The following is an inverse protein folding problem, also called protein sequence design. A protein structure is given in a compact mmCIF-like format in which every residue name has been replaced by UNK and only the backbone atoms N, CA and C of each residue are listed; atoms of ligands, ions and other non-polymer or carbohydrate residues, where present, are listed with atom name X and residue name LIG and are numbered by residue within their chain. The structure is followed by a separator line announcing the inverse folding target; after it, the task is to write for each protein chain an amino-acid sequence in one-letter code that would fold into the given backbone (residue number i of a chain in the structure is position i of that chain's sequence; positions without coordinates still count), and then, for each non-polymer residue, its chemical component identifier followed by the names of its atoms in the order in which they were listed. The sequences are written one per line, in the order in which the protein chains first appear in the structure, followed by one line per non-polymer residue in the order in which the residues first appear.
data_IF_763051916351
#
_entry.id   IF_763051916351
#
_cell.length_a   1.000
_cell.length_b   1.000
_cell.length_c   1.000
_cell.angle_alpha   90.00
_cell.angle_beta   90.00
_cell.angle_gamma   90.00
#
_symmetry.space_group_name_H-M   'P 1'
#
loop_
_entity.id
_entity.type
_entity.pdbx_description
1 polymer ?
2 non-polymer ?
3 non-polymer ?
4 non-polymer ?
5 non-polymer ?
6 non-polymer ?
7 water ?
#
# COMPACT_ATOMS: atom_id res chain seq x y z
N UNK A 6 3.80 14.10 13.50
CA UNK A 6 3.55 13.65 12.14
C UNK A 6 2.14 13.04 11.95
N UNK A 7 1.39 12.96 13.06
CA UNK A 7 0.02 12.44 13.03
C UNK A 7 -1.04 13.53 13.24
N UNK A 8 -0.57 14.78 13.32
CA UNK A 8 -1.44 15.95 13.45
C UNK A 8 -2.17 16.12 12.11
N UNK A 9 -3.46 16.40 12.18
CA UNK A 9 -4.26 16.56 10.97
C UNK A 9 -4.36 17.98 10.43
N UNK A 10 -4.42 18.07 9.10
CA UNK A 10 -4.60 19.32 8.39
C UNK A 10 -6.09 19.69 8.61
N UNK A 11 -6.46 20.92 8.29
CA UNK A 11 -7.87 21.35 8.42
C UNK A 11 -8.68 20.58 7.37
N UNK A 12 -8.21 20.64 6.13
CA UNK A 12 -8.84 19.95 5.02
C UNK A 12 -8.86 18.44 5.25
N UNK A 13 -7.83 17.92 5.91
CA UNK A 13 -7.80 16.50 6.22
C UNK A 13 -8.82 16.17 7.32
N UNK A 14 -8.83 16.99 8.37
CA UNK A 14 -9.75 16.76 9.49
C UNK A 14 -11.18 16.78 9.00
N UNK A 15 -11.43 17.64 8.04
CA UNK A 15 -12.77 17.78 7.46
C UNK A 15 -13.18 16.56 6.65
N UNK A 16 -12.26 16.08 5.80
CA UNK A 16 -12.55 14.92 4.96
C UNK A 16 -12.81 13.70 5.81
N UNK A 17 -12.08 13.57 6.92
CA UNK A 17 -12.26 12.43 7.81
C UNK A 17 -13.64 12.49 8.45
N UNK A 18 -14.01 13.68 8.89
CA UNK A 18 -15.32 13.93 9.53
C UNK A 18 -16.42 13.55 8.57
N UNK A 19 -16.32 14.00 7.32
CA UNK A 19 -17.29 13.68 6.27
C UNK A 19 -17.42 12.17 6.02
N UNK A 20 -16.30 11.46 5.96
CA UNK A 20 -16.33 10.02 5.77
C UNK A 20 -17.03 9.34 6.96
N UNK A 21 -16.74 9.80 8.17
CA UNK A 21 -17.35 9.17 9.35
C UNK A 21 -18.87 9.42 9.38
N UNK A 22 -19.26 10.67 9.17
CA UNK A 22 -20.67 11.03 9.13
C UNK A 22 -21.43 10.18 8.10
N UNK A 23 -20.84 9.95 6.93
CA UNK A 23 -21.48 9.15 5.88
C UNK A 23 -21.59 7.73 6.37
N UNK A 24 -20.48 7.24 6.90
CA UNK A 24 -20.40 5.90 7.42
C UNK A 24 -21.49 5.56 8.44
N UNK A 25 -21.76 6.50 9.34
CA UNK A 25 -22.74 6.30 10.39
C UNK A 25 -24.11 5.97 9.82
N UNK A 26 -24.39 6.48 8.63
CA UNK A 26 -25.67 6.27 7.98
C UNK A 26 -25.82 4.87 7.39
N UNK A 27 -24.71 4.15 7.26
CA UNK A 27 -24.71 2.81 6.69
C UNK A 27 -25.01 1.84 7.84
N UNK A 28 -25.86 0.88 7.60
CA UNK A 28 -26.20 -0.03 8.69
C UNK A 28 -25.35 -1.29 8.56
N UNK A 29 -25.94 -2.43 8.89
CA UNK A 29 -25.24 -3.69 8.77
C UNK A 29 -25.16 -4.04 7.28
N UNK A 30 -24.00 -4.46 6.81
CA UNK A 30 -23.83 -4.77 5.39
C UNK A 30 -24.30 -6.18 5.14
N UNK A 31 -25.05 -6.37 4.06
CA UNK A 31 -25.57 -7.69 3.68
C UNK A 31 -25.35 -7.91 2.19
N UNK A 32 -25.11 -9.16 1.82
CA UNK A 32 -24.86 -9.49 0.44
C UNK A 32 -25.79 -8.87 -0.61
N UNK A 33 -27.10 -8.99 -0.40
CA UNK A 33 -28.06 -8.53 -1.41
C UNK A 33 -28.14 -7.06 -1.62
N UNK A 34 -27.47 -6.31 -0.76
CA UNK A 34 -27.54 -4.86 -0.85
C UNK A 34 -26.56 -4.23 -1.82
N UNK A 35 -25.75 -5.06 -2.48
CA UNK A 35 -24.75 -4.59 -3.43
C UNK A 35 -25.07 -4.89 -4.89
N UNK A 36 -24.81 -3.92 -5.74
CA UNK A 36 -24.92 -4.10 -7.18
C UNK A 36 -23.46 -3.91 -7.70
N UNK A 37 -22.97 -4.85 -8.49
CA UNK A 37 -21.65 -4.76 -9.08
C UNK A 37 -21.59 -3.71 -10.20
N UNK A 38 -20.56 -2.86 -10.18
CA UNK A 38 -20.42 -1.84 -11.20
C UNK A 38 -19.32 -2.27 -12.17
N UNK A 39 -18.21 -2.75 -11.63
CA UNK A 39 -17.12 -3.27 -12.47
C UNK A 39 -16.10 -4.05 -11.66
N UNK A 40 -15.13 -4.63 -12.34
CA UNK A 40 -14.07 -5.38 -11.66
C UNK A 40 -12.85 -4.46 -11.51
N UNK A 41 -12.34 -4.33 -10.28
CA UNK A 41 -11.20 -3.46 -10.01
C UNK A 41 -9.87 -4.19 -10.21
N UNK A 42 -9.87 -5.50 -10.01
CA UNK A 42 -8.67 -6.29 -10.16
C UNK A 42 -8.76 -7.52 -9.27
N UNK A 43 -7.78 -8.41 -9.40
CA UNK A 43 -7.78 -9.62 -8.59
C UNK A 43 -6.37 -10.03 -8.18
N UNK A 44 -6.24 -10.67 -7.03
CA UNK A 44 -4.95 -11.13 -6.57
C UNK A 44 -4.88 -12.65 -6.70
N UNK A 45 -4.02 -13.27 -5.89
CA UNK A 45 -3.81 -14.72 -5.89
C UNK A 45 -4.84 -15.45 -5.01
N UNK A 46 -5.81 -14.72 -4.49
CA UNK A 46 -6.80 -15.34 -3.62
C UNK A 46 -7.97 -14.42 -3.28
N UNK A 47 -8.14 -13.37 -4.09
CA UNK A 47 -9.23 -12.42 -3.91
C UNK A 47 -9.54 -11.61 -5.18
N UNK A 48 -10.77 -11.14 -5.30
CA UNK A 48 -11.19 -10.31 -6.42
C UNK A 48 -11.76 -9.07 -5.75
N UNK A 49 -11.67 -7.93 -6.43
CA UNK A 49 -12.19 -6.70 -5.89
C UNK A 49 -13.12 -6.05 -6.91
N UNK A 50 -14.32 -5.71 -6.48
CA UNK A 50 -15.28 -5.01 -7.36
C UNK A 50 -15.63 -3.61 -6.90
N UNK A 51 -15.91 -2.75 -7.86
CA UNK A 51 -16.46 -1.45 -7.58
C UNK A 51 -17.96 -1.77 -7.52
N UNK A 52 -18.62 -1.41 -6.42
CA UNK A 52 -20.02 -1.77 -6.21
C UNK A 52 -20.81 -0.58 -5.70
N UNK A 53 -22.12 -0.65 -5.90
CA UNK A 53 -23.02 0.37 -5.36
C UNK A 53 -23.71 -0.29 -4.15
N UNK A 54 -23.71 0.39 -3.02
CA UNK A 54 -24.46 -0.06 -1.87
C UNK A 54 -25.86 0.59 -2.09
N UNK A 55 -26.78 -0.22 -2.57
CA UNK A 55 -28.09 0.29 -2.96
C UNK A 55 -28.81 1.24 -2.01
N UNK A 56 -28.92 0.83 -0.75
CA UNK A 56 -29.70 1.59 0.23
C UNK A 56 -29.13 2.96 0.49
N UNK A 57 -27.83 3.00 0.78
CA UNK A 57 -27.14 4.24 1.09
C UNK A 57 -26.80 5.02 -0.17
N UNK A 58 -26.72 4.33 -1.30
CA UNK A 58 -26.31 4.99 -2.55
C UNK A 58 -24.75 5.11 -2.63
N UNK A 59 -24.05 4.71 -1.56
CA UNK A 59 -22.57 4.83 -1.53
C UNK A 59 -21.91 3.86 -2.51
N UNK A 60 -20.87 4.31 -3.20
CA UNK A 60 -20.09 3.43 -4.07
C UNK A 60 -18.94 2.97 -3.15
N UNK A 61 -18.63 1.68 -3.16
CA UNK A 61 -17.56 1.10 -2.36
C UNK A 61 -16.72 0.17 -3.22
N UNK A 62 -15.61 -0.28 -2.65
CA UNK A 62 -14.77 -1.31 -3.27
C UNK A 62 -15.02 -2.52 -2.42
N UNK A 63 -15.48 -3.61 -3.02
CA UNK A 63 -15.76 -4.77 -2.19
C UNK A 63 -14.80 -5.90 -2.51
N UNK A 64 -14.02 -6.31 -1.52
CA UNK A 64 -13.11 -7.43 -1.72
C UNK A 64 -13.76 -8.73 -1.24
N UNK A 65 -13.76 -9.75 -2.10
CA UNK A 65 -14.28 -11.06 -1.78
C UNK A 65 -13.14 -12.03 -1.73
N UNK A 66 -12.98 -12.65 -0.57
CA UNK A 66 -11.94 -13.65 -0.38
C UNK A 66 -12.67 -14.98 -0.23
N UNK A 67 -12.73 -15.74 -1.32
CA UNK A 67 -13.42 -17.03 -1.28
C UNK A 67 -12.64 -18.01 -0.43
N UNK A 68 -13.27 -18.41 0.67
CA UNK A 68 -12.67 -19.33 1.62
C UNK A 68 -13.72 -20.30 2.14
N UNK A 69 -13.45 -21.60 2.06
CA UNK A 69 -14.38 -22.60 2.56
C UNK A 69 -13.91 -23.02 3.96
N UNK A 70 -14.61 -22.52 4.98
CA UNK A 70 -14.28 -22.81 6.37
C UNK A 70 -15.50 -22.71 7.28
N UNK A 71 -15.56 -23.59 8.28
CA UNK A 71 -16.66 -23.65 9.24
C UNK A 71 -17.12 -22.28 9.72
N UNK A 72 -18.43 -22.15 9.95
CA UNK A 72 -19.01 -20.89 10.44
C UNK A 72 -18.24 -20.41 11.66
N UNK A 73 -17.71 -21.36 12.41
CA UNK A 73 -16.91 -21.07 13.59
C UNK A 73 -15.77 -20.12 13.22
N UNK A 74 -14.91 -20.60 12.33
CA UNK A 74 -13.74 -19.85 11.87
C UNK A 74 -14.07 -18.46 11.33
N UNK A 75 -14.80 -18.43 10.21
CA UNK A 75 -15.21 -17.20 9.54
C UNK A 75 -15.66 -16.11 10.53
N UNK A 76 -16.55 -16.49 11.44
CA UNK A 76 -17.06 -15.55 12.43
C UNK A 76 -15.96 -14.90 13.28
N UNK A 77 -14.75 -15.46 13.24
CA UNK A 77 -13.62 -14.91 14.02
C UNK A 77 -12.83 -13.85 13.25
N UNK A 78 -12.72 -14.03 11.94
CA UNK A 78 -12.04 -13.06 11.12
C UNK A 78 -12.91 -11.79 11.15
N UNK A 79 -14.21 -11.97 10.92
CA UNK A 79 -15.16 -10.85 10.94
C UNK A 79 -15.00 -10.06 12.23
N UNK A 80 -14.73 -10.76 13.32
CA UNK A 80 -14.57 -10.14 14.64
C UNK A 80 -13.32 -9.24 14.70
N UNK A 81 -12.19 -9.80 14.27
CA UNK A 81 -10.92 -9.06 14.28
C UNK A 81 -10.98 -7.85 13.32
N UNK A 82 -11.55 -8.06 12.14
CA UNK A 82 -11.69 -7.00 11.14
C UNK A 82 -12.45 -5.79 11.66
N UNK A 83 -13.24 -5.97 12.73
CA UNK A 83 -14.01 -4.86 13.29
C UNK A 83 -13.11 -3.74 13.78
N UNK A 84 -11.83 -4.06 14.01
CA UNK A 84 -10.84 -3.05 14.41
C UNK A 84 -10.71 -1.93 13.36
N UNK A 85 -10.92 -2.29 12.10
CA UNK A 85 -10.87 -1.31 11.01
C UNK A 85 -11.78 -0.14 11.20
N UNK A 86 -12.84 -0.30 12.01
CA UNK A 86 -13.75 0.83 12.28
C UNK A 86 -13.02 1.89 13.10
N UNK A 87 -11.93 1.49 13.75
CA UNK A 87 -11.12 2.39 14.55
C UNK A 87 -9.88 2.99 13.83
N UNK A 88 -9.59 2.48 12.63
CA UNK A 88 -8.44 2.99 11.85
C UNK A 88 -8.88 4.12 10.97
N UNK A 89 -8.79 5.34 11.51
CA UNK A 89 -9.21 6.57 10.82
C UNK A 89 -8.04 7.54 10.64
N UNK A 90 -7.56 7.63 9.40
CA UNK A 90 -6.39 8.45 9.09
C UNK A 90 -6.43 8.84 7.61
N UNK A 91 -5.90 9.99 7.27
CA UNK A 91 -5.89 10.42 5.88
C UNK A 91 -5.00 9.48 5.06
N UNK A 92 -4.22 8.64 5.73
CA UNK A 92 -3.26 7.76 5.02
C UNK A 92 -3.64 6.30 5.03
N UNK A 93 -4.89 6.01 5.45
CA UNK A 93 -5.38 4.63 5.56
C UNK A 93 -6.73 4.53 4.86
N UNK A 94 -6.89 3.58 3.95
CA UNK A 94 -8.14 3.41 3.18
C UNK A 94 -9.31 3.19 4.17
N UNK A 95 -10.38 3.95 3.98
CA UNK A 95 -11.56 3.83 4.86
C UNK A 95 -12.22 2.47 4.77
N UNK A 96 -12.79 2.01 5.89
CA UNK A 96 -13.47 0.72 5.96
C UNK A 96 -15.00 0.92 6.24
N UNK A 97 -15.82 0.13 5.55
CA UNK A 97 -17.30 0.17 5.77
C UNK A 97 -17.80 -1.00 6.61
N UNK A 98 -17.31 -2.20 6.33
CA UNK A 98 -17.75 -3.37 7.08
C UNK A 98 -17.27 -4.66 6.45
N UNK A 99 -17.45 -5.75 7.18
CA UNK A 99 -17.02 -7.08 6.76
C UNK A 99 -18.14 -8.09 7.08
N UNK A 100 -18.42 -8.98 6.15
CA UNK A 100 -19.44 -9.99 6.42
C UNK A 100 -19.08 -11.23 5.64
N UNK A 101 -19.70 -12.35 5.99
CA UNK A 101 -19.45 -13.59 5.28
C UNK A 101 -20.72 -13.93 4.56
N UNK A 102 -20.58 -14.50 3.37
CA UNK A 102 -21.73 -14.83 2.57
C UNK A 102 -21.35 -15.81 1.49
N UNK A 103 -22.11 -16.89 1.41
CA UNK A 103 -21.91 -17.94 0.42
C UNK A 103 -20.47 -18.33 0.09
N UNK A 104 -19.72 -18.68 1.13
CA UNK A 104 -18.37 -19.17 0.98
C UNK A 104 -17.24 -18.14 1.04
N UNK A 105 -17.53 -16.89 0.68
CA UNK A 105 -16.49 -15.85 0.66
C UNK A 105 -16.65 -14.77 1.69
N UNK A 106 -15.53 -14.22 2.16
CA UNK A 106 -15.56 -13.13 3.14
C UNK A 106 -15.56 -11.84 2.35
N UNK A 107 -16.44 -10.90 2.72
CA UNK A 107 -16.50 -9.61 2.03
C UNK A 107 -15.91 -8.53 2.94
N UNK A 108 -15.05 -7.68 2.37
CA UNK A 108 -14.47 -6.54 3.09
C UNK A 108 -14.78 -5.32 2.23
N UNK A 109 -15.55 -4.39 2.79
CA UNK A 109 -16.02 -3.26 2.01
C UNK A 109 -15.31 -2.03 2.44
N UNK A 110 -14.76 -1.30 1.48
CA UNK A 110 -13.95 -0.16 1.83
C UNK A 110 -14.23 0.99 0.89
N UNK A 111 -13.64 2.11 1.24
CA UNK A 111 -13.69 3.31 0.45
C UNK A 111 -13.12 2.98 -0.94
N UNK A 112 -13.81 3.44 -1.98
CA UNK A 112 -13.35 3.23 -3.35
C UNK A 112 -12.33 4.34 -3.67
N UNK A 113 -11.16 3.95 -4.18
CA UNK A 113 -10.09 4.91 -4.51
C UNK A 113 -10.04 4.96 -6.01
N UNK A 114 -10.52 6.06 -6.57
CA UNK A 114 -10.70 6.21 -8.02
C UNK A 114 -9.44 6.25 -8.89
N UNK A 115 -8.29 6.34 -8.24
CA UNK A 115 -7.01 6.34 -8.97
C UNK A 115 -6.36 4.95 -9.00
N UNK A 116 -6.97 3.98 -8.31
CA UNK A 116 -6.52 2.57 -8.29
C UNK A 116 -5.22 2.48 -7.47
N UNK A 117 -4.46 1.42 -7.67
CA UNK A 117 -3.25 1.22 -6.90
C UNK A 117 -2.01 1.69 -7.67
N UNK A 118 -0.90 1.87 -6.96
CA UNK A 118 0.33 2.37 -7.62
C UNK A 118 0.91 1.40 -8.64
N UNK A 119 0.66 0.10 -8.51
CA UNK A 119 1.11 -0.81 -9.58
C UNK A 119 0.35 -0.43 -10.86
N UNK A 120 -0.94 -0.10 -10.75
CA UNK A 120 -1.69 0.31 -11.95
C UNK A 120 -1.24 1.64 -12.52
N UNK A 121 -0.99 2.59 -11.63
CA UNK A 121 -0.51 3.89 -12.04
C UNK A 121 0.86 3.77 -12.71
N UNK A 122 1.74 2.94 -12.12
CA UNK A 122 3.10 2.77 -12.68
C UNK A 122 3.05 2.21 -14.10
N UNK A 123 2.20 1.19 -14.30
CA UNK A 123 2.04 0.54 -15.60
C UNK A 123 1.66 1.59 -16.63
N UNK A 124 0.77 2.51 -16.24
CA UNK A 124 0.37 3.61 -17.12
C UNK A 124 1.44 4.64 -17.31
N UNK A 125 2.07 5.07 -16.21
CA UNK A 125 3.02 6.13 -16.31
C UNK A 125 4.33 5.73 -16.99
N UNK A 126 4.75 4.47 -16.80
CA UNK A 126 6.11 4.06 -17.26
C UNK A 126 7.04 4.13 -16.02
N UNK A 127 7.30 5.33 -15.55
CA UNK A 127 8.00 5.55 -14.27
C UNK A 127 7.45 6.81 -13.62
N UNK A 128 7.51 6.86 -12.30
CA UNK A 128 6.92 7.95 -11.53
C UNK A 128 7.99 8.91 -11.09
N UNK A 129 7.78 10.22 -11.31
CA UNK A 129 8.83 11.22 -11.01
C UNK A 129 9.20 11.30 -9.53
N UNK A 130 10.46 11.63 -9.28
CA UNK A 130 10.95 11.72 -7.91
C UNK A 130 10.08 12.58 -6.99
N UNK A 131 9.62 13.73 -7.46
CA UNK A 131 8.79 14.57 -6.59
C UNK A 131 7.49 13.96 -6.22
N UNK A 132 6.93 13.16 -7.13
CA UNK A 132 5.71 12.45 -6.83
C UNK A 132 5.99 11.37 -5.82
N UNK A 133 7.12 10.70 -5.96
CA UNK A 133 7.48 9.66 -4.98
C UNK A 133 7.80 10.24 -3.59
N UNK A 134 8.18 11.50 -3.53
CA UNK A 134 8.40 12.19 -2.23
C UNK A 134 7.04 12.23 -1.49
N UNK A 135 5.97 12.55 -2.19
CA UNK A 135 4.66 12.57 -1.54
C UNK A 135 4.22 11.18 -1.18
N UNK A 136 4.47 10.21 -2.06
CA UNK A 136 4.11 8.84 -1.76
C UNK A 136 4.86 8.36 -0.47
N UNK A 137 6.14 8.68 -0.38
CA UNK A 137 6.98 8.29 0.76
C UNK A 137 6.40 8.89 2.05
N UNK A 138 6.04 10.15 1.99
CA UNK A 138 5.47 10.82 3.19
C UNK A 138 4.23 10.02 3.61
N UNK A 139 3.32 9.73 2.66
CA UNK A 139 2.10 9.05 3.01
C UNK A 139 2.32 7.70 3.61
N UNK A 140 3.26 6.95 3.04
CA UNK A 140 3.49 5.61 3.53
C UNK A 140 4.06 5.69 4.93
N UNK A 141 5.08 6.51 5.12
CA UNK A 141 5.67 6.60 6.49
C UNK A 141 4.59 7.03 7.52
N UNK A 142 3.79 8.02 7.14
CA UNK A 142 2.71 8.49 8.06
C UNK A 142 1.67 7.41 8.33
N UNK A 143 1.23 6.71 7.28
CA UNK A 143 0.33 5.59 7.42
C UNK A 143 0.90 4.49 8.33
N UNK A 144 2.18 4.13 8.14
CA UNK A 144 2.81 3.13 9.03
C UNK A 144 2.95 3.65 10.48
N UNK A 145 3.31 4.92 10.64
CA UNK A 145 3.44 5.53 11.97
C UNK A 145 2.08 5.44 12.67
N UNK A 146 1.01 5.80 11.94
CA UNK A 146 -0.33 5.75 12.48
C UNK A 146 -0.72 4.35 12.97
N UNK A 147 -0.53 3.35 12.12
CA UNK A 147 -0.89 1.98 12.47
C UNK A 147 -0.12 1.56 13.71
N UNK A 148 1.16 1.89 13.76
CA UNK A 148 2.01 1.53 14.90
C UNK A 148 1.55 2.26 16.17
N UNK A 149 1.59 3.59 16.12
CA UNK A 149 1.23 4.43 17.26
C UNK A 149 -0.18 4.16 17.81
N UNK A 150 -1.18 4.26 16.95
CA UNK A 150 -2.57 4.12 17.38
C UNK A 150 -3.13 2.72 17.51
N UNK A 151 -2.54 1.74 16.83
CA UNK A 151 -3.11 0.42 16.85
C UNK A 151 -2.14 -0.72 17.12
N UNK A 152 -0.88 -0.35 17.39
CA UNK A 152 0.18 -1.32 17.63
C UNK A 152 0.11 -2.44 16.60
N UNK A 153 0.00 -2.04 15.33
CA UNK A 153 -0.11 -2.96 14.21
C UNK A 153 1.04 -2.60 13.25
N UNK A 154 1.60 -3.60 12.57
CA UNK A 154 2.58 -3.29 11.54
C UNK A 154 1.83 -3.70 10.27
N UNK A 155 2.20 -3.13 9.13
CA UNK A 155 1.48 -3.46 7.90
C UNK A 155 1.63 -4.92 7.46
N UNK A 156 2.88 -5.36 7.27
CA UNK A 156 3.23 -6.74 6.85
C UNK A 156 3.22 -6.98 5.35
N UNK A 157 2.57 -6.11 4.58
CA UNK A 157 2.49 -6.35 3.14
C UNK A 157 2.56 -5.03 2.36
N UNK A 158 3.58 -4.21 2.60
CA UNK A 158 3.74 -3.01 1.79
C UNK A 158 4.22 -3.43 0.39
N UNK A 159 3.57 -2.94 -0.66
CA UNK A 159 3.97 -3.17 -2.05
C UNK A 159 3.10 -2.21 -2.90
N UNK A 160 3.44 -1.95 -4.14
CA UNK A 160 2.67 -0.95 -4.92
C UNK A 160 1.18 -1.20 -5.03
N UNK A 161 0.75 -2.46 -5.06
CA UNK A 161 -0.69 -2.74 -5.22
C UNK A 161 -1.47 -2.52 -3.93
N UNK A 162 -0.75 -2.27 -2.82
CA UNK A 162 -1.38 -1.96 -1.53
C UNK A 162 -1.35 -0.50 -1.14
N UNK A 163 -0.89 0.36 -2.07
CA UNK A 163 -0.89 1.80 -1.84
C UNK A 163 -1.86 2.31 -2.91
N UNK A 164 -2.95 2.94 -2.49
CA UNK A 164 -4.03 3.38 -3.40
C UNK A 164 -4.07 4.90 -3.43
N UNK A 165 -4.51 5.45 -4.55
CA UNK A 165 -4.55 6.91 -4.72
C UNK A 165 -5.91 7.32 -5.30
N UNK A 166 -6.16 8.62 -5.29
CA UNK A 166 -7.42 9.13 -5.81
C UNK A 166 -7.30 10.50 -6.42
N UNK A 167 -8.35 10.92 -7.12
CA UNK A 167 -8.36 12.19 -7.84
C UNK A 167 -8.34 13.38 -6.91
N UNK A 168 -8.58 13.18 -5.62
CA UNK A 168 -8.43 14.30 -4.69
C UNK A 168 -6.94 14.47 -4.33
N UNK A 169 -6.10 13.53 -4.77
CA UNK A 169 -4.67 13.64 -4.44
C UNK A 169 -4.27 12.87 -3.15
N UNK A 170 -5.17 12.05 -2.61
CA UNK A 170 -4.86 11.30 -1.38
C UNK A 170 -4.12 10.03 -1.75
N UNK A 171 -3.29 9.56 -0.83
CA UNK A 171 -2.49 8.33 -0.99
C UNK A 171 -2.68 7.56 0.32
N UNK A 172 -3.06 6.29 0.22
CA UNK A 172 -3.48 5.50 1.38
C UNK A 172 -3.06 4.07 1.30
N UNK A 173 -2.79 3.50 2.48
CA UNK A 173 -2.47 2.06 2.62
C UNK A 173 -3.69 1.23 2.81
N UNK A 174 -3.65 0.02 2.30
CA UNK A 174 -4.73 -0.95 2.55
C UNK A 174 -4.05 -2.29 2.81
N UNK A 175 -4.86 -3.34 3.01
CA UNK A 175 -4.34 -4.71 3.15
C UNK A 175 -3.30 -4.97 4.21
N UNK A 176 -3.37 -4.20 5.28
CA UNK A 176 -2.49 -4.34 6.44
C UNK A 176 -3.02 -5.44 7.38
N UNK A 177 -2.13 -6.01 8.18
CA UNK A 177 -2.44 -7.17 9.04
C UNK A 177 -3.19 -6.83 10.34
N UNK A 178 -4.44 -6.43 10.20
CA UNK A 178 -5.27 -6.09 11.35
C UNK A 178 -5.84 -7.38 11.98
N UNK A 179 -5.97 -8.43 11.19
CA UNK A 179 -6.50 -9.71 11.71
C UNK A 179 -5.54 -10.91 11.54
N UNK A 180 -5.00 -11.38 12.67
CA UNK A 180 -4.11 -12.53 12.68
C UNK A 180 -4.70 -13.78 12.03
N UNK A 181 -5.98 -14.04 12.30
CA UNK A 181 -6.64 -15.22 11.74
C UNK A 181 -6.82 -15.20 10.24
N UNK A 182 -7.07 -14.01 9.67
CA UNK A 182 -7.22 -13.89 8.22
C UNK A 182 -5.86 -14.16 7.57
N UNK A 183 -4.80 -13.73 8.24
CA UNK A 183 -3.43 -13.94 7.75
C UNK A 183 -3.11 -15.43 7.68
N UNK A 184 -3.47 -16.16 8.73
CA UNK A 184 -3.23 -17.60 8.79
C UNK A 184 -4.17 -18.36 7.87
N UNK A 185 -5.46 -18.06 7.96
CA UNK A 185 -6.45 -18.73 7.15
C UNK A 185 -6.21 -18.59 5.64
N UNK A 186 -5.26 -17.73 5.28
CA UNK A 186 -4.91 -17.50 3.88
C UNK A 186 -3.53 -18.10 3.58
N UNK A 187 -2.61 -17.93 4.54
CA UNK A 187 -1.26 -18.45 4.41
N UNK A 191 -1.84 -17.39 -2.19
CA UNK A 191 -0.41 -17.18 -2.02
C UNK A 191 -0.01 -15.81 -2.59
N UNK A 192 0.27 -14.86 -1.69
CA UNK A 192 0.63 -13.50 -2.12
C UNK A 192 2.13 -13.44 -2.37
N UNK A 193 2.56 -12.65 -3.34
CA UNK A 193 3.99 -12.57 -3.66
C UNK A 193 4.83 -12.27 -2.43
N UNK A 194 5.98 -12.92 -2.35
CA UNK A 194 6.95 -12.71 -1.29
C UNK A 194 8.07 -11.82 -1.84
N UNK A 195 7.89 -11.36 -3.06
CA UNK A 195 8.94 -10.60 -3.73
C UNK A 195 9.27 -9.21 -3.13
N UNK A 196 8.42 -8.69 -2.23
CA UNK A 196 8.74 -7.43 -1.56
C UNK A 196 9.12 -7.65 -0.09
N UNK A 197 9.30 -8.93 0.29
CA UNK A 197 9.64 -9.24 1.69
C UNK A 197 11.11 -8.97 2.01
N UNK A 198 11.35 -8.50 3.23
CA UNK A 198 12.71 -8.17 3.66
C UNK A 198 13.55 -9.44 3.75
N UNK A 199 14.85 -9.27 3.64
CA UNK A 199 15.75 -10.44 3.80
C UNK A 199 15.56 -11.12 5.16
N UNK A 200 15.38 -10.35 6.23
CA UNK A 200 15.20 -10.95 7.56
C UNK A 200 13.94 -11.80 7.63
N UNK A 201 12.86 -11.32 6.99
CA UNK A 201 11.62 -12.09 6.96
C UNK A 201 11.76 -13.33 6.10
N UNK A 202 12.51 -13.19 5.01
CA UNK A 202 12.72 -14.33 4.11
C UNK A 202 13.64 -15.37 4.79
N UNK A 203 14.39 -14.94 5.78
CA UNK A 203 15.36 -15.81 6.44
C UNK A 203 14.75 -16.39 7.70
N UNK A 204 13.53 -15.98 8.03
CA UNK A 204 12.85 -16.44 9.23
C UNK A 204 13.38 -15.80 10.52
N UNK A 205 14.15 -14.72 10.39
CA UNK A 205 14.69 -14.06 11.57
C UNK A 205 13.85 -12.93 12.18
N UNK A 206 14.47 -11.78 12.41
CA UNK A 206 13.83 -10.64 13.08
C UNK A 206 12.94 -9.74 12.26
N UNK A 207 11.63 -9.73 12.54
CA UNK A 207 10.77 -8.80 11.84
C UNK A 207 9.83 -7.91 12.65
N UNK A 208 9.93 -6.62 12.38
CA UNK A 208 9.14 -5.59 13.02
C UNK A 208 8.72 -4.62 11.92
N UNK A 209 8.43 -3.38 12.31
CA UNK A 209 8.09 -2.35 11.33
C UNK A 209 9.28 -2.17 10.40
N UNK A 210 10.47 -2.53 10.87
CA UNK A 210 11.67 -2.41 10.02
C UNK A 210 11.46 -3.13 8.69
N UNK A 211 10.81 -4.27 8.75
CA UNK A 211 10.55 -5.05 7.55
C UNK A 211 9.61 -4.33 6.53
N UNK A 212 8.68 -3.51 7.03
CA UNK A 212 7.78 -2.74 6.14
C UNK A 212 8.60 -1.62 5.47
N UNK A 213 9.61 -1.14 6.20
CA UNK A 213 10.46 -0.07 5.68
C UNK A 213 11.25 -0.56 4.44
N UNK A 214 11.75 -1.78 4.51
CA UNK A 214 12.45 -2.41 3.36
C UNK A 214 11.48 -2.47 2.17
N UNK A 215 10.26 -2.95 2.41
CA UNK A 215 9.27 -3.15 1.33
C UNK A 215 8.95 -1.79 0.72
N UNK A 216 8.81 -0.76 1.55
CA UNK A 216 8.55 0.56 1.01
C UNK A 216 9.72 0.97 0.15
N UNK A 217 10.93 0.76 0.66
CA UNK A 217 12.09 1.18 -0.14
C UNK A 217 12.18 0.50 -1.51
N UNK A 218 11.91 -0.80 -1.52
CA UNK A 218 12.00 -1.58 -2.75
C UNK A 218 10.87 -1.12 -3.72
N UNK A 219 9.70 -0.85 -3.16
CA UNK A 219 8.54 -0.34 -3.94
C UNK A 219 8.89 1.03 -4.58
N UNK A 220 9.56 1.90 -3.83
CA UNK A 220 9.99 3.22 -4.36
C UNK A 220 10.99 3.04 -5.50
N UNK A 221 11.94 2.11 -5.35
CA UNK A 221 12.91 1.92 -6.45
C UNK A 221 12.19 1.40 -7.71
N UNK A 222 11.26 0.47 -7.55
CA UNK A 222 10.54 -0.04 -8.69
C UNK A 222 9.79 1.09 -9.38
N UNK A 223 9.09 1.92 -8.60
CA UNK A 223 8.30 3.00 -9.22
C UNK A 223 9.17 4.06 -9.87
N UNK A 224 10.36 4.30 -9.29
CA UNK A 224 11.27 5.29 -9.83
C UNK A 224 11.86 4.83 -11.16
N UNK A 225 12.22 3.55 -11.25
CA UNK A 225 12.89 3.08 -12.47
C UNK A 225 11.95 2.46 -13.49
N UNK A 226 10.75 2.10 -13.05
CA UNK A 226 9.74 1.53 -13.96
C UNK A 226 9.82 0.01 -14.11
N UNK A 227 10.54 -0.65 -13.21
CA UNK A 227 10.70 -2.09 -13.33
C UNK A 227 11.00 -2.65 -11.94
N UNK A 228 10.47 -3.83 -11.63
CA UNK A 228 10.85 -4.50 -10.37
C UNK A 228 12.38 -4.63 -10.45
N UNK A 229 13.10 -4.10 -9.46
CA UNK A 229 14.54 -3.87 -9.58
C UNK A 229 15.53 -4.96 -9.24
N UNK A 230 15.05 -6.19 -9.09
CA UNK A 230 15.95 -7.31 -8.76
C UNK A 230 15.71 -8.37 -9.83
N UNK A 231 16.77 -8.81 -10.50
CA UNK A 231 18.15 -8.34 -10.26
C UNK A 231 18.36 -7.02 -10.99
N UNK A 232 19.38 -6.27 -10.57
CA UNK A 232 19.62 -4.95 -11.14
C UNK A 232 19.75 -4.85 -12.65
N UNK A 233 19.32 -3.71 -13.18
CA UNK A 233 19.37 -3.46 -14.62
C UNK A 233 20.83 -3.34 -15.04
N UNK A 234 21.19 -4.01 -16.13
CA UNK A 234 22.54 -3.93 -16.65
C UNK A 234 22.75 -2.56 -17.31
N UNK A 235 24.00 -2.18 -17.53
CA UNK A 235 24.32 -0.87 -18.10
C UNK A 235 23.49 -0.49 -19.32
N UNK A 236 23.22 -1.47 -20.17
CA UNK A 236 22.46 -1.22 -21.39
C UNK A 236 20.96 -1.13 -21.19
N UNK A 237 20.48 -1.65 -20.06
CA UNK A 237 19.06 -1.55 -19.73
C UNK A 237 18.79 -0.14 -19.21
N UNK A 238 19.74 0.39 -18.44
CA UNK A 238 19.63 1.73 -17.87
C UNK A 238 19.73 2.80 -18.97
N UNK A 239 20.57 2.50 -19.96
CA UNK A 239 20.78 3.38 -21.11
C UNK A 239 19.48 3.58 -21.90
N UNK A 240 18.71 2.51 -22.05
CA UNK A 240 17.44 2.58 -22.75
C UNK A 240 16.38 3.17 -21.84
N UNK A 241 16.53 2.93 -20.54
CA UNK A 241 15.58 3.43 -19.54
C UNK A 241 15.60 4.95 -19.42
N UNK A 242 16.78 5.54 -19.23
CA UNK A 242 16.89 6.98 -19.06
C UNK A 242 17.69 7.73 -20.12
N UNK A 243 18.44 6.97 -20.92
CA UNK A 243 19.34 7.56 -21.92
C UNK A 243 20.70 7.82 -21.24
N UNK A 244 20.82 7.41 -19.98
CA UNK A 244 22.06 7.59 -19.23
N UNK A 274 14.00 -15.11 -17.49
CA UNK A 274 13.74 -14.35 -16.27
C UNK A 274 13.87 -15.24 -15.03
N UNK A 275 14.19 -14.62 -13.90
CA UNK A 275 14.38 -15.34 -12.65
C UNK A 275 13.09 -15.94 -12.10
N UNK A 276 13.15 -17.22 -11.73
CA UNK A 276 12.02 -17.88 -11.08
C UNK A 276 11.95 -17.35 -9.66
N UNK A 277 10.76 -17.36 -9.10
CA UNK A 277 10.55 -16.81 -7.78
C UNK A 277 11.53 -17.30 -6.71
N UNK A 278 11.81 -18.59 -6.65
CA UNK A 278 12.76 -19.09 -5.62
C UNK A 278 14.18 -18.55 -5.86
N UNK A 279 14.52 -18.29 -7.12
CA UNK A 279 15.82 -17.76 -7.45
C UNK A 279 15.86 -16.32 -6.98
N UNK A 280 14.75 -15.61 -7.21
CA UNK A 280 14.66 -14.22 -6.80
C UNK A 280 14.73 -14.04 -5.27
N UNK A 281 14.07 -14.92 -4.51
CA UNK A 281 14.10 -14.78 -3.05
C UNK A 281 15.53 -15.10 -2.53
N UNK A 282 16.19 -16.05 -3.17
CA UNK A 282 17.57 -16.37 -2.80
C UNK A 282 18.47 -15.12 -3.10
N UNK A 283 18.23 -14.49 -4.25
CA UNK A 283 18.98 -13.29 -4.62
C UNK A 283 18.84 -12.23 -3.55
N UNK A 284 17.60 -11.95 -3.13
CA UNK A 284 17.36 -10.92 -2.14
C UNK A 284 18.12 -11.19 -0.82
N UNK A 285 18.13 -12.44 -0.39
CA UNK A 285 18.77 -12.80 0.85
C UNK A 285 20.31 -12.74 0.73
N UNK A 286 20.83 -13.17 -0.40
CA UNK A 286 22.27 -13.28 -0.57
C UNK A 286 23.07 -12.15 -1.23
N UNK A 287 22.39 -11.31 -2.03
CA UNK A 287 23.06 -10.25 -2.77
C UNK A 287 22.87 -8.87 -2.17
N UNK A 288 23.68 -7.88 -2.57
CA UNK A 288 23.50 -6.52 -2.03
C UNK A 288 22.15 -5.96 -2.50
N UNK A 289 21.59 -5.07 -1.72
CA UNK A 289 20.27 -4.49 -2.02
C UNK A 289 20.34 -3.64 -3.30
N UNK A 290 19.19 -3.47 -3.94
CA UNK A 290 19.12 -2.65 -5.16
C UNK A 290 19.34 -1.18 -4.77
N UNK A 291 19.66 -0.33 -5.73
CA UNK A 291 19.82 1.08 -5.44
C UNK A 291 19.36 1.81 -6.70
N UNK A 292 19.11 3.10 -6.57
CA UNK A 292 18.69 3.88 -7.74
C UNK A 292 19.94 4.12 -8.58
N UNK A 293 19.77 4.30 -9.88
CA UNK A 293 20.93 4.62 -10.68
C UNK A 293 21.37 6.05 -10.32
N UNK A 294 22.67 6.31 -10.37
CA UNK A 294 23.16 7.62 -9.97
C UNK A 294 22.95 8.58 -11.14
N UNK A 295 23.07 9.86 -10.88
CA UNK A 295 22.99 10.82 -11.99
C UNK A 295 21.62 11.13 -12.60
N UNK A 296 20.56 10.50 -12.12
CA UNK A 296 19.23 10.84 -12.61
C UNK A 296 18.30 11.24 -11.47
N UNK A 297 18.63 10.79 -10.26
CA UNK A 297 17.82 11.08 -9.07
C UNK A 297 18.69 11.93 -8.11
N UNK A 298 18.05 12.75 -7.29
CA UNK A 298 18.81 13.57 -6.36
C UNK A 298 19.57 12.65 -5.41
N UNK A 299 20.65 13.17 -4.84
CA UNK A 299 21.39 12.38 -3.85
C UNK A 299 20.57 12.17 -2.60
N UNK A 300 19.71 13.13 -2.25
CA UNK A 300 18.83 12.92 -1.06
C UNK A 300 17.89 11.72 -1.26
N UNK A 301 17.28 11.61 -2.45
CA UNK A 301 16.40 10.48 -2.74
C UNK A 301 17.17 9.16 -2.77
N UNK A 302 18.35 9.15 -3.38
CA UNK A 302 19.15 7.91 -3.36
C UNK A 302 19.51 7.55 -1.91
N UNK A 303 19.83 8.56 -1.09
CA UNK A 303 20.22 8.25 0.30
C UNK A 303 19.02 7.68 1.08
N UNK A 304 17.86 8.25 0.85
CA UNK A 304 16.63 7.82 1.50
C UNK A 304 16.36 6.36 1.18
N UNK A 305 16.34 6.00 -0.10
CA UNK A 305 16.08 4.62 -0.45
C UNK A 305 17.19 3.70 0.14
N UNK A 306 18.45 4.12 0.07
CA UNK A 306 19.54 3.31 0.62
C UNK A 306 19.32 3.01 2.10
N UNK A 307 18.86 4.00 2.84
CA UNK A 307 18.64 3.78 4.29
C UNK A 307 17.44 2.87 4.57
N UNK A 308 16.51 2.78 3.60
CA UNK A 308 15.36 1.88 3.78
C UNK A 308 15.80 0.44 3.41
N UNK A 309 16.82 0.35 2.56
CA UNK A 309 17.24 -0.92 1.96
C UNK A 309 18.48 -1.59 2.62
N UNK A 310 18.97 -1.03 3.70
CA UNK A 310 20.09 -1.69 4.42
C UNK A 310 19.63 -3.11 4.83
N UNK A 311 20.35 -4.15 4.44
CA UNK A 311 19.89 -5.52 4.75
C UNK A 311 19.73 -5.82 6.26
N UNK A 312 20.58 -5.22 7.08
CA UNK A 312 20.52 -5.41 8.54
C UNK A 312 19.45 -4.51 9.14
N UNK A 313 18.37 -5.12 9.63
CA UNK A 313 17.24 -4.33 10.11
C UNK A 313 17.60 -3.40 11.23
N UNK A 314 18.67 -3.73 11.96
CA UNK A 314 19.11 -2.90 13.07
C UNK A 314 19.78 -1.61 12.61
N UNK A 315 20.41 -1.67 11.45
CA UNK A 315 21.11 -0.52 10.87
C UNK A 315 20.17 0.31 9.96
N UNK A 316 19.21 -0.37 9.35
CA UNK A 316 18.19 0.23 8.47
C UNK A 316 17.48 1.34 9.24
N UNK A 317 17.17 2.45 8.56
CA UNK A 317 16.48 3.55 9.26
C UNK A 317 15.12 3.11 9.82
N UNK A 318 14.64 3.82 10.83
CA UNK A 318 13.34 3.50 11.40
C UNK A 318 12.37 4.64 11.06
N UNK A 319 11.09 4.49 11.37
CA UNK A 319 10.11 5.52 11.02
C UNK A 319 10.45 6.92 11.52
N UNK A 320 10.92 7.02 12.76
CA UNK A 320 11.23 8.31 13.33
C UNK A 320 12.36 8.97 12.56
N UNK A 321 13.35 8.19 12.20
CA UNK A 321 14.50 8.72 11.48
C UNK A 321 14.11 9.11 10.05
N UNK A 322 13.26 8.31 9.43
CA UNK A 322 12.84 8.59 8.04
C UNK A 322 11.98 9.84 7.97
N UNK A 323 11.17 10.03 9.01
CA UNK A 323 10.31 11.22 9.07
C UNK A 323 11.04 12.56 9.06
N UNK A 324 12.32 12.57 9.47
CA UNK A 324 13.15 13.76 9.45
C UNK A 324 14.31 13.67 8.46
N UNK A 325 14.25 12.67 7.58
CA UNK A 325 15.30 12.53 6.57
C UNK A 325 15.24 13.73 5.65
N UNK A 326 16.40 14.19 5.16
CA UNK A 326 16.49 15.29 4.23
C UNK A 326 15.46 15.17 3.08
N UNK A 327 15.30 13.96 2.53
CA UNK A 327 14.41 13.81 1.35
C UNK A 327 12.94 14.11 1.76
N UNK A 328 12.59 13.64 2.95
CA UNK A 328 11.23 13.83 3.49
C UNK A 328 10.95 15.29 3.86
N UNK A 329 11.91 15.95 4.49
CA UNK A 329 11.75 17.37 4.76
C UNK A 329 11.66 18.20 3.47
N UNK A 330 12.52 17.89 2.50
CA UNK A 330 12.48 18.62 1.23
C UNK A 330 11.10 18.36 0.60
N UNK A 331 10.67 17.11 0.54
CA UNK A 331 9.41 16.76 -0.16
C UNK A 331 8.22 17.42 0.53
N UNK A 332 8.22 17.45 1.87
CA UNK A 332 7.10 18.02 2.63
C UNK A 332 6.93 19.50 2.32
N UNK A 333 8.04 20.16 2.07
CA UNK A 333 8.06 21.59 1.76
C UNK A 333 7.68 21.91 0.30
N UNK A 334 7.86 20.94 -0.60
CA UNK A 334 7.55 21.15 -2.02
C UNK A 334 6.04 21.24 -2.25
N UNK A 335 5.62 22.09 -3.16
CA UNK A 335 4.18 22.14 -3.37
C UNK A 335 3.99 21.33 -4.63
N UNK A 336 3.65 20.06 -4.45
CA UNK A 336 3.54 19.15 -5.59
C UNK A 336 2.10 18.88 -5.90
N UNK A 337 1.71 19.09 -7.17
CA UNK A 337 0.31 18.89 -7.54
C UNK A 337 0.11 17.44 -7.89
N UNK A 338 0.03 16.61 -6.86
CA UNK A 338 -0.12 15.18 -7.07
C UNK A 338 -1.37 14.85 -7.85
N UNK A 339 -2.49 15.43 -7.46
CA UNK A 339 -3.73 15.13 -8.21
C UNK A 339 -3.66 15.51 -9.69
N UNK A 340 -3.08 16.66 -10.02
CA UNK A 340 -2.94 17.09 -11.42
C UNK A 340 -2.04 16.13 -12.20
N UNK A 341 -0.91 15.78 -11.58
CA UNK A 341 -0.04 14.79 -12.22
C UNK A 341 -0.80 13.47 -12.44
N UNK A 342 -1.45 12.96 -11.39
CA UNK A 342 -2.13 11.69 -11.45
C UNK A 342 -3.26 11.70 -12.51
N UNK A 343 -4.10 12.72 -12.43
CA UNK A 343 -5.22 12.78 -13.40
C UNK A 343 -4.76 12.84 -14.86
N UNK A 344 -3.71 13.62 -15.12
CA UNK A 344 -3.09 13.75 -16.47
C UNK A 344 -2.52 12.38 -16.92
N UNK A 345 -1.94 11.66 -15.97
CA UNK A 345 -1.27 10.42 -16.28
C UNK A 345 -2.18 9.25 -16.56
N UNK A 346 -3.23 9.14 -15.77
CA UNK A 346 -4.08 7.99 -15.93
C UNK A 346 -5.27 8.31 -16.80
N UNK A 347 -5.34 9.57 -17.22
CA UNK A 347 -6.39 10.03 -18.13
C UNK A 347 -7.72 10.12 -17.42
N UNK A 348 -7.67 10.47 -16.13
CA UNK A 348 -8.88 10.63 -15.33
C UNK A 348 -9.67 11.87 -15.78
N UNK A 349 -10.97 11.67 -16.01
CA UNK A 349 -11.86 12.76 -16.44
X LIG B 1 -7.68 -5.44 4.44
X LIG B 1 -7.06 -4.67 5.45
X LIG B 1 -7.33 -3.30 5.61
X LIG B 1 -8.27 -2.71 4.74
X LIG B 1 -8.87 -3.44 3.70
X LIG B 1 -8.58 -4.79 3.58
X LIG B 1 -7.42 -6.83 4.22
X LIG B 1 -6.57 -7.72 4.86
X LIG B 1 -5.68 -8.53 4.10
X LIG B 1 -4.77 -9.38 4.75
X LIG B 1 -4.75 -9.46 6.14
X LIG B 1 -5.62 -8.68 6.88
X LIG B 1 -6.53 -7.82 6.25
X LIG B 1 -5.77 -8.58 2.62
X LIG B 1 -4.65 -8.99 1.94
X LIG B 1 -6.85 -8.35 2.06
X LIG B 1 -4.74 -9.06 0.51
X LIG B 1 -5.75 -10.01 0.11
X LIG B 1 -5.35 -10.65 -1.22
X LIG B 1 -4.98 -12.12 -1.05
X LIG B 1 -6.44 -10.58 -2.17
X LIG B 1 -4.55 -12.63 -2.31
X LIG B 1 -8.69 -0.70 4.93
X LIG B 1 -9.32 -5.65 2.28
X LIG B 1 -7.32 -7.05 7.03
X LIG B 1 -5.56 -8.71 8.21
X LIG C 1 -2.02 -10.00 -4.12
X LIG C 1 -0.84 -11.01 -4.75
X LIG C 1 -1.55 -9.37 -2.82
X LIG C 1 -3.38 -10.84 -3.90
X LIG C 1 -3.22 -7.59 -5.20
X LIG C 1 -2.94 -6.70 -3.99
X LIG C 1 -3.20 -6.82 -6.49
X LIG C 1 -2.28 -8.87 -5.24
X LIG C 1 -5.94 -7.65 -4.31
X LIG C 1 -6.99 -8.76 -4.33
X LIG C 1 -5.68 -7.30 -2.90
X LIG C 1 -4.70 -8.14 -5.12
X LIG C 1 -6.47 -6.39 -5.05
X LIG C 1 -6.80 -6.48 -6.43
X LIG C 1 -6.73 -5.05 -6.99
X LIG C 1 -7.91 -4.27 -6.61
X LIG C 1 -5.59 -4.22 -6.43
X LIG C 1 -4.40 -4.57 -7.14
X LIG C 1 -6.13 -2.79 -6.63
X LIG C 1 -5.79 -2.34 -7.94
X LIG C 1 -7.66 -2.90 -6.62
X LIG C 1 -8.25 -2.34 -5.40
X LIG C 1 -8.25 -2.91 -4.15
X LIG C 1 -8.80 -2.12 -3.21
X LIG C 1 -9.27 -1.01 -3.88
X LIG C 1 -9.99 0.10 -3.39
X LIG C 1 -10.29 0.38 -2.19
X LIG C 1 -10.24 0.98 -4.39
X LIG C 1 -9.83 0.88 -5.70
X LIG C 1 -9.18 -0.17 -6.18
X LIG C 1 -8.91 -1.10 -5.23
X LIG D 1 -3.91 -5.94 -2.20
X LIG E 1 -27.51 -12.80 -1.52
X LIG F 1 -23.68 -12.55 -3.59
#
# INVERSE_FOLDING_TARGET
GKKLEELELDEQQRKRLEAFLTQKQKVGELKDDDFEKISELGAGNGGVVFKVSHKPSGLVMARKLIHLEIKPAIRNQIIRELQVLHECNSPYIVGFYGAFYSDGEISICMEHMDGGSLDQVLKKAGRIPEQILGKVSIAVIKGLTYLREKHKIMHRDVKPSNILVNSRGEIKLCDFGVSGQLIDSMANSFVGTRSYMSPERLQGTHYSVQSDIWSMGLSLVEMAVGRYPIPPPDAKELELMFGCQVEGDAAETPPRPRTPGRPLNKFGMDSRPPMAIFELLDYIVNEPPPKLPSGVFSLEFQDFVNKCLIKNPAERADLKQLMVHAFIKRSDAEEVDFAGWLCSTIGLNQPSTPTHAAGV
3BM C01 C02 C03 C04 C05 C06 N07 C08 C09 C10 C11 C12 C13 C14 N15 O16 O17 C18 C19 C20 O21 O22 I23 CL24 F25 F26
AGS PG S1G O2G O3G PB O1B O2B O3B PA O1A O2A O3A O5' C5' C4' O4' C3' O3' C2' O2' C1' N9 C8 N7 C5 C6 N6 N1 C2 N3 C4
MG MG
CA CA
NA NA
#
